data_IF_275561632292
#
_entry.id   IF_275561632292
#
_cell.length_a   1.000
_cell.length_b   1.000
_cell.length_c   1.000
_cell.angle_alpha   90.00
_cell.angle_beta   90.00
_cell.angle_gamma   90.00
#
_symmetry.space_group_name_H-M   'P 1'
#
loop_
_entity.id
_entity.type
_entity.pdbx_description
1 polymer ?
#
# COMPACT_ATOMS: atom_id res chain seq x y z
N UNK A 1 -7.91 6.27 -2.13
CA UNK A 1 -6.96 5.58 -2.61
C UNK A 1 -7.77 4.32 -3.23
N UNK A 2 -8.59 3.77 -2.28
CA UNK A 2 -9.70 3.19 -3.09
C UNK A 2 -10.33 3.41 -4.26
N UNK A 3 -10.66 4.48 -3.98
CA UNK A 3 -11.63 5.15 -4.74
C UNK A 3 -11.21 5.29 -6.19
N UNK A 4 -9.67 5.47 -6.18
CA UNK A 4 -8.53 5.81 -7.32
C UNK A 4 -8.00 4.64 -7.71
N UNK A 5 -8.51 3.08 -6.90
CA UNK A 5 -8.21 1.98 -7.59
C UNK A 5 -6.97 1.24 -6.66
N UNK A 6 -6.27 1.39 -6.09
CA UNK A 6 -5.49 0.94 -5.46
C UNK A 6 -6.33 0.07 -4.30
N UNK A 7 -5.33 -0.79 -4.37
CA UNK A 7 -5.62 -2.35 -3.24
C UNK A 7 -4.96 -1.73 -1.81
N UNK A 8 -5.41 -2.05 -0.62
CA UNK A 8 -5.05 -1.42 0.33
C UNK A 8 -5.01 -2.42 1.60
N UNK A 9 -3.77 -2.36 2.28
CA UNK A 9 -3.95 -3.37 3.79
C UNK A 9 -3.62 -2.23 4.57
N UNK A 10 -4.24 -2.51 5.48
CA UNK A 10 -4.05 -1.63 6.99
C UNK A 10 -3.58 -2.21 8.09
N UNK A 11 -2.63 -1.97 8.66
CA UNK A 11 -2.10 -2.86 9.83
C UNK A 11 -2.12 -1.81 11.03
N UNK A 12 -2.07 -1.78 12.11
CA UNK A 12 -2.18 -1.24 13.35
C UNK A 12 -0.21 -1.08 13.88
N UNK A 13 0.30 0.08 14.35
CA UNK A 13 1.90 0.32 14.53
C UNK A 13 1.69 0.45 15.81
N UNK A 14 2.67 0.94 16.58
CA UNK A 14 3.33 1.35 17.50
C UNK A 14 4.63 2.50 17.28
N UNK A 15 4.27 3.73 17.45
CA UNK A 15 5.77 4.59 17.29
C UNK A 15 5.49 5.23 18.87
N UNK A 16 6.68 6.13 18.89
CA UNK A 16 7.03 7.20 20.24
C UNK A 16 5.71 7.67 20.78
N UNK A 17 4.64 8.30 20.49
CA UNK A 17 3.53 8.54 20.75
C UNK A 17 2.24 8.16 20.62
N UNK A 18 2.56 6.81 20.51
CA UNK A 18 1.48 5.33 20.95
C UNK A 18 1.21 5.15 19.21
N UNK A 19 -0.26 4.49 19.59
CA UNK A 19 -0.89 3.82 17.97
C UNK A 19 -0.57 4.39 17.09
N UNK A 20 -0.23 4.00 15.86
CA UNK A 20 -0.03 4.36 14.58
C UNK A 20 -0.78 3.76 13.61
N UNK A 21 -1.86 4.11 12.51
CA UNK A 21 -2.26 3.42 11.57
C UNK A 21 -1.40 3.52 10.25
N UNK A 22 -0.96 2.50 9.82
CA UNK A 22 0.20 2.59 8.83
C UNK A 22 -1.16 1.44 7.55
N UNK A 23 -0.86 1.98 5.99
CA UNK A 23 -1.45 1.85 5.05
C UNK A 23 -0.55 1.33 4.38
N UNK A 24 -0.56 -0.46 3.82
CA UNK A 24 -0.15 -0.68 3.00
C UNK A 24 -0.57 -0.84 1.74
N UNK A 25 0.20 -0.22 0.58
CA UNK A 25 -0.23 -0.11 -1.20
C UNK A 25 1.08 -0.47 -1.87
N UNK A 26 1.20 -1.87 -2.61
CA UNK A 26 1.86 -2.55 -3.90
C UNK A 26 1.53 -1.77 -5.08
N UNK A 27 2.36 -0.94 -5.51
CA UNK A 27 2.00 -0.30 -6.97
C UNK A 27 3.55 -0.53 -7.43
N UNK A 28 3.32 -0.29 -9.12
CA UNK A 28 4.14 -0.08 -10.04
C UNK A 28 4.89 1.62 -9.51
N UNK A 29 6.10 1.71 -9.59
CA UNK A 29 6.76 2.96 -9.36
C UNK A 29 6.27 4.49 -9.89
N UNK A 30 5.80 4.18 -11.39
CA UNK A 30 5.14 5.50 -12.20
C UNK A 30 3.70 5.62 -11.24
N UNK A 31 3.30 4.91 -10.81
CA UNK A 31 1.82 5.22 -9.46
C UNK A 31 2.39 5.92 -8.06
N UNK A 32 3.74 5.78 -7.63
CA UNK A 32 4.43 6.40 -6.60
C UNK A 32 3.86 7.67 -6.20
N UNK A 33 3.88 8.50 -7.39
CA UNK A 33 3.57 10.03 -7.59
C UNK A 33 2.31 10.53 -6.87
N UNK A 34 1.29 9.43 -7.70
CA UNK A 34 -0.40 9.71 -7.07
C UNK A 34 -0.44 9.43 -5.93
N UNK A 35 0.10 8.21 -5.39
CA UNK A 35 -0.29 7.87 -4.09
C UNK A 35 0.58 8.89 -3.07
N UNK A 36 1.57 9.70 -3.05
CA UNK A 36 2.13 10.17 -2.03
C UNK A 36 1.67 11.82 -2.60
N UNK A 37 0.79 12.39 -3.58
CA UNK A 37 -0.16 13.60 -3.21
C UNK A 37 -1.27 13.06 -3.07
N UNK A 38 -2.15 11.98 -2.75
CA UNK A 38 -2.92 11.93 -2.44
C UNK A 38 -2.88 11.97 -0.85
N UNK A 39 -2.31 11.21 -0.29
CA UNK A 39 -1.81 11.15 0.72
C UNK A 39 -1.03 12.55 1.54
N UNK A 40 -0.81 13.22 0.71
CA UNK A 40 -0.50 14.67 1.15
C UNK A 40 -1.44 15.35 0.99
N UNK A 41 -2.35 15.27 0.31
CA UNK A 41 -3.57 15.96 -0.04
C UNK A 41 -4.73 15.85 1.53
N UNK A 42 -4.49 14.67 1.95
CA UNK A 42 -5.32 14.33 3.04
C UNK A 42 -4.57 14.27 4.82
N UNK A 43 -3.54 14.66 4.50
CA UNK A 43 -2.83 14.92 6.02
C UNK A 43 -1.39 14.99 5.57
N UNK A 44 -0.66 16.73 5.81
CA UNK A 44 0.57 17.32 5.36
C UNK A 44 1.49 16.46 6.07
N UNK A 45 1.16 15.48 7.48
CA UNK A 45 2.43 15.33 8.29
C UNK A 45 2.68 13.56 8.11
N UNK A 46 2.37 13.09 7.09
CA UNK A 46 2.27 11.75 6.58
C UNK A 46 3.56 11.50 5.93
N UNK A 47 4.52 10.91 6.62
CA UNK A 47 5.36 10.14 6.38
C UNK A 47 5.33 8.88 5.27
N UNK A 48 6.05 8.82 4.38
CA UNK A 48 5.87 7.38 3.36
C UNK A 48 7.75 7.00 3.21
N UNK A 49 7.50 5.55 3.48
CA UNK A 49 8.20 4.69 3.05
C UNK A 49 7.66 3.53 2.13
N UNK A 50 8.98 3.88 1.16
CA UNK A 50 9.21 2.89 -0.18
C UNK A 50 10.25 1.72 -0.30
N UNK A 51 10.03 0.36 -0.51
CA UNK A 51 11.13 -0.28 -1.01
C UNK A 51 10.69 -0.54 -2.73
N UNK A 52 11.80 -1.48 -2.99
CA UNK A 52 11.53 -2.50 -4.09
C UNK A 52 10.51 -3.90 -3.63
N UNK A 53 9.59 -4.16 -3.79
CA UNK A 53 9.39 -5.78 -3.73
C UNK A 53 9.92 -6.71 -4.98
N UNK A 54 10.94 -7.48 -4.41
CA UNK A 54 11.75 -8.39 -5.23
C UNK A 54 11.04 -9.76 -5.06
N UNK A 55 10.73 -10.52 -5.92
CA UNK A 55 10.36 -12.15 -6.10
C UNK A 55 9.09 -12.44 -5.32
N UNK A 56 8.39 -11.13 -5.70
CA UNK A 56 7.00 -10.93 -5.28
C UNK A 56 6.03 -10.59 -6.56
N UNK A 57 5.01 -11.50 -6.94
CA UNK A 57 3.99 -11.56 -8.08
C UNK A 57 2.78 -11.21 -7.70
N UNK A 58 2.22 -9.98 -7.93
CA UNK A 58 0.90 -9.64 -7.66
C UNK A 58 0.10 -9.92 -9.32
N UNK A 59 -1.49 -10.46 -9.06
CA UNK A 59 -2.26 -10.46 -10.36
C UNK A 59 -3.49 -11.72 -9.54
N UNK A 60 -4.26 -11.25 -10.63
CA UNK A 60 -5.56 -12.59 -10.06
C UNK A 60 -4.75 -13.98 -10.92
N UNK A 61 -4.60 -14.97 -10.22
CA UNK A 61 -4.61 -15.37 -10.54
C UNK A 61 -5.38 -16.86 -11.29
N UNK A 62 -5.42 -16.72 -12.33
CA UNK A 62 -6.28 -17.55 -13.13
C UNK A 62 -5.93 -18.96 -13.08
N UNK A 63 -6.18 -19.86 -12.55
CA UNK A 63 -5.75 -21.32 -13.28
C UNK A 63 -5.02 -22.07 -12.14
N UNK A 64 -4.96 -21.57 -11.05
CA UNK A 64 -4.95 -22.75 -9.41
C UNK A 64 -6.31 -23.79 -9.06
N UNK A 65 -5.83 -24.75 -10.26
CA UNK A 65 -6.96 -25.93 -9.49
C UNK A 65 -6.39 -25.91 -7.69
N UNK A 66 -7.55 -25.53 -7.21
CA UNK A 66 -7.78 -26.25 -5.76
C UNK A 66 -7.69 -27.40 -5.77
N UNK A 67 -6.53 -28.20 -5.63
CA UNK A 67 -6.67 -29.64 -4.61
C UNK A 67 -7.79 -29.77 -3.32
N UNK A 68 -8.66 -30.10 -3.41
CA UNK A 68 -9.33 -30.69 -2.54
C UNK A 68 -8.90 -31.73 -2.41
#
# INVERSE_FOLDING_TARGET
LRDEGFGVTRNVGYGKDGEVQILKIICERNYFPKVRDIALEHDGKVFITSYLLTGKNGGRMYGVKSKL
#
